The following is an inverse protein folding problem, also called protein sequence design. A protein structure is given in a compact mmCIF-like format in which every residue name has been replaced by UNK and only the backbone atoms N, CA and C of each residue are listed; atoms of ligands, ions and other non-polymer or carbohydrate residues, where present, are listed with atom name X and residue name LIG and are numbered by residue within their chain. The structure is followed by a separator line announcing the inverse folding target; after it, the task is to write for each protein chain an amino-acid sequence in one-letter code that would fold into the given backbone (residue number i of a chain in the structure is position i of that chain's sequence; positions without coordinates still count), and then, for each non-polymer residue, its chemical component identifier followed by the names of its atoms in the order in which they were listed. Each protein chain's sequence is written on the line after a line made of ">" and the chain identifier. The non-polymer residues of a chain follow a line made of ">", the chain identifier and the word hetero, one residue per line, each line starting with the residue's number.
data_IF_033888560570
#
_entry.id   IF_033888560570
#
_cell.length_a   1.000
_cell.length_b   1.000
_cell.length_c   1.000
_cell.angle_alpha   90.00
_cell.angle_beta   90.00
_cell.angle_gamma   90.00
#
_symmetry.space_group_name_H-M   'P 1'
#
loop_
_entity.id
_entity.type
_entity.pdbx_description
1 polymer ?
#
# COMPACT_ATOMS: atom_id res chain seq x y z
N UNK A 1 16.57 16.09 9.75
CA UNK A 1 17.84 14.90 10.04
C UNK A 1 17.86 14.94 8.54
N UNK A 2 17.42 14.61 7.69
CA UNK A 2 18.35 13.78 6.27
C UNK A 2 18.42 15.12 5.43
N UNK A 3 18.05 16.53 5.55
CA UNK A 3 18.13 17.12 4.52
C UNK A 3 19.43 17.63 5.26
N UNK A 4 20.20 17.93 6.02
CA UNK A 4 21.40 18.06 6.57
C UNK A 4 22.43 17.24 6.55
N UNK A 5 22.16 16.36 6.12
CA UNK A 5 23.39 15.09 6.30
C UNK A 5 22.68 13.74 5.55
N UNK A 6 22.37 14.22 4.12
CA UNK A 6 21.88 13.24 3.16
C UNK A 6 22.54 11.68 3.15
N UNK A 7 23.58 11.87 3.25
CA UNK A 7 24.86 10.45 3.02
C UNK A 7 24.58 9.39 4.26
N UNK A 8 24.18 10.46 5.32
CA UNK A 8 24.15 9.24 6.90
C UNK A 8 22.25 8.79 7.26
N UNK A 9 22.33 8.31 5.96
CA UNK A 9 20.22 8.73 5.88
C UNK A 9 19.97 6.95 6.67
N UNK A 10 20.99 6.06 6.22
CA UNK A 10 20.88 4.53 6.73
C UNK A 10 21.19 4.49 8.14
N UNK A 11 22.08 5.65 9.02
CA UNK A 11 22.42 5.66 10.25
C UNK A 11 20.96 5.77 10.77
N UNK A 12 20.00 6.56 10.36
CA UNK A 12 18.58 6.86 11.14
C UNK A 12 17.68 5.72 10.92
N UNK A 13 17.96 4.72 10.15
CA UNK A 13 16.65 3.59 9.84
C UNK A 13 16.01 3.60 11.13
N UNK A 14 16.89 2.68 12.44
CA UNK A 14 16.43 1.85 13.54
C UNK A 14 15.62 3.08 13.99
N UNK A 15 16.06 4.49 14.23
CA UNK A 15 14.65 5.35 14.74
C UNK A 15 13.58 5.93 13.89
N UNK A 16 13.59 5.66 12.95
CA UNK A 16 12.74 5.65 11.49
C UNK A 16 11.72 4.68 11.53
N UNK A 17 12.31 3.34 12.11
CA UNK A 17 11.11 2.49 12.57
C UNK A 17 10.81 2.26 13.65
N UNK A 18 11.79 2.43 14.39
CA UNK A 18 10.93 2.84 16.18
C UNK A 18 9.66 4.16 15.95
N UNK A 19 10.05 5.31 15.36
CA UNK A 19 8.96 6.00 15.45
C UNK A 19 7.91 6.06 14.67
N UNK A 20 8.16 5.25 13.35
CA UNK A 20 6.85 4.19 12.31
C UNK A 20 6.09 3.68 13.28
N UNK A 21 6.79 2.75 14.46
CA UNK A 21 6.38 1.49 15.40
C UNK A 21 5.17 2.64 16.48
N UNK A 22 5.57 3.51 16.60
CA UNK A 22 5.26 3.81 18.25
C UNK A 22 4.28 4.84 18.03
N UNK A 23 4.18 5.29 16.42
CA UNK A 23 3.14 6.24 16.34
C UNK A 23 1.58 6.07 16.00
N UNK A 24 0.72 6.69 16.21
CA UNK A 24 -0.53 6.41 15.56
C UNK A 24 -0.74 6.24 14.14
N UNK A 25 -1.53 4.94 14.33
CA UNK A 25 -1.76 4.45 12.77
C UNK A 25 -3.59 5.02 12.79
N UNK A 26 -3.70 6.18 11.84
CA UNK A 26 -5.60 6.17 11.66
C UNK A 26 -6.04 5.29 11.15
N UNK A 27 -5.64 4.25 10.46
CA UNK A 27 -6.39 2.91 9.94
C UNK A 27 -6.81 1.99 10.99
N UNK A 28 -5.57 2.11 11.97
CA UNK A 28 -5.16 0.80 13.11
C UNK A 28 -6.53 1.09 14.68
N UNK A 29 -6.02 2.33 14.15
CA UNK A 29 -6.91 3.49 15.65
C UNK A 29 -5.73 2.93 16.92
N UNK A 30 -4.72 2.57 16.50
CA UNK A 30 -3.74 2.37 17.51
C UNK A 30 -2.36 2.38 16.73
N UNK A 31 -1.61 1.74 17.61
CA UNK A 31 0.43 2.19 17.17
C UNK A 31 0.42 0.93 16.68
N UNK A 32 1.26 1.07 15.43
CA UNK A 32 1.89 -0.88 15.18
C UNK A 32 1.80 -1.72 15.95
N UNK A 33 2.99 -1.33 16.71
CA UNK A 33 3.69 -2.07 17.95
C UNK A 33 2.60 -2.51 18.95
N UNK A 34 0.85 -1.74 19.18
CA UNK A 34 0.47 -1.99 20.33
C UNK A 34 -0.97 -2.83 19.38
N UNK A 35 -0.45 -3.11 18.15
CA UNK A 35 -1.50 -4.00 17.05
C UNK A 35 -0.51 -5.76 17.55
N UNK A 36 0.48 -5.62 17.21
CA UNK A 36 1.61 -6.81 17.22
C UNK A 36 1.26 -7.15 18.44
N UNK A 37 1.73 -6.67 19.50
CA UNK A 37 2.01 -6.92 20.63
C UNK A 37 1.02 -6.84 21.70
N UNK A 38 -0.33 -6.34 21.57
CA UNK A 38 -1.46 -6.41 22.30
C UNK A 38 -1.03 -5.22 23.48
N UNK A 39 0.14 -4.52 24.27
CA UNK A 39 0.29 -3.59 24.91
C UNK A 39 1.20 -2.17 24.41
N UNK A 40 0.94 -1.13 25.08
CA UNK A 40 1.87 0.01 24.80
C UNK A 40 3.39 -0.21 24.40
N UNK A 41 4.01 0.40 24.25
CA UNK A 41 5.00 0.66 23.55
C UNK A 41 6.06 1.80 24.65
N UNK A 42 7.14 1.41 26.03
CA UNK A 42 7.26 1.78 26.62
C UNK A 42 8.73 2.73 26.36
N UNK A 43 8.18 4.23 26.33
CA UNK A 43 8.98 4.99 25.83
C UNK A 43 10.57 5.22 26.45
N UNK A 44 11.07 4.46 27.48
CA UNK A 44 12.35 4.68 27.61
C UNK A 44 13.20 3.89 27.98
N UNK A 45 14.70 3.56 27.84
CA UNK A 45 15.35 2.34 28.59
C UNK A 45 15.49 2.91 30.05
N UNK A 46 15.43 2.06 30.88
CA UNK A 46 15.64 1.93 31.77
C UNK A 46 14.96 1.81 33.05
N UNK A 47 13.42 1.62 32.66
CA UNK A 47 12.09 1.26 33.66
C UNK A 47 12.15 -0.69 33.23
N UNK A 48 13.37 -1.60 34.03
CA UNK A 48 12.74 -2.64 34.56
C UNK A 48 11.55 -2.84 34.99
N UNK A 49 10.36 -3.29 34.25
CA UNK A 49 9.12 -3.91 35.03
C UNK A 49 9.06 -5.13 34.34
N UNK A 50 10.14 -5.95 34.51
CA UNK A 50 10.41 -7.41 34.04
C UNK A 50 9.44 -8.17 35.45
N UNK A 51 8.24 -7.37 36.25
CA UNK A 51 7.76 -7.86 37.20
C UNK A 51 6.38 -7.72 36.92
N UNK A 52 5.47 -8.87 36.06
CA UNK A 52 4.38 -8.99 36.27
C UNK A 52 3.69 -9.55 34.63
N UNK A 53 4.42 -10.23 33.72
CA UNK A 53 4.17 -10.49 32.45
C UNK A 53 3.91 -12.24 32.62
N UNK A 54 3.81 -12.95 33.67
CA UNK A 54 3.75 -13.95 34.17
C UNK A 54 2.96 -14.60 34.54
N UNK A 55 1.95 -13.65 35.14
CA UNK A 55 0.69 -14.75 35.86
C UNK A 55 -0.34 -14.73 35.27
N UNK A 56 -0.28 -14.01 33.76
CA UNK A 56 -2.15 -13.96 33.14
C UNK A 56 -1.79 -14.20 31.53
N UNK A 57 -1.35 -15.09 31.35
CA UNK A 57 -1.03 -15.68 29.58
C UNK A 57 -2.63 -15.94 29.28
N UNK A 58 -3.31 -16.78 29.78
CA UNK A 58 -4.54 -16.78 29.41
C UNK A 58 -5.27 -15.27 29.20
N UNK A 59 -5.53 -14.35 29.75
CA UNK A 59 -5.99 -13.01 29.64
C UNK A 59 -5.61 -12.39 28.36
N UNK A 60 -4.21 -12.74 28.28
CA UNK A 60 -3.24 -11.52 27.53
C UNK A 60 -3.86 -12.37 25.57
N UNK A 61 -3.86 -13.83 26.08
CA UNK A 61 -4.73 -14.46 24.44
C UNK A 61 -5.96 -14.09 24.50
N UNK A 62 -6.45 -14.01 25.41
CA UNK A 62 -8.30 -12.93 25.18
C UNK A 62 -8.19 -11.94 24.91
N UNK A 63 -7.41 -11.14 25.07
CA UNK A 63 -7.37 -9.67 24.91
C UNK A 63 -6.95 -9.66 23.42
N UNK A 64 -5.92 -10.37 22.97
CA UNK A 64 -5.05 -9.97 22.35
C UNK A 64 -5.95 -10.87 20.58
N UNK A 65 -7.15 -11.70 21.32
CA UNK A 65 -8.20 -12.57 19.95
C UNK A 65 -9.41 -11.03 19.22
N UNK A 66 -9.66 -10.52 21.22
CA UNK A 66 -10.43 -9.54 20.89
C UNK A 66 -10.38 -8.28 20.07
N UNK A 67 -8.77 -7.78 19.87
CA UNK A 67 -8.04 -6.70 19.80
C UNK A 67 -7.86 -7.11 18.07
N UNK A 68 -7.32 -7.91 18.26
CA UNK A 68 -7.30 -8.79 16.25
C UNK A 68 -8.84 -8.44 15.62
N UNK A 69 -9.82 -8.74 16.11
CA UNK A 69 -10.97 -8.53 15.81
C UNK A 69 -11.59 -6.92 15.25
N UNK A 70 -11.24 -6.30 16.18
CA UNK A 70 -11.23 -4.68 16.31
C UNK A 70 -10.42 -4.67 14.97
N UNK A 71 -9.14 -4.88 15.16
CA UNK A 71 -8.17 -4.05 13.93
C UNK A 71 -8.51 -4.27 12.76
N UNK A 72 -9.12 -5.92 12.29
CA UNK A 72 -9.88 -6.52 10.79
C UNK A 72 -10.96 -5.36 10.53
N UNK A 73 -11.66 -5.08 11.57
CA UNK A 73 -12.93 -4.16 11.37
C UNK A 73 -12.95 -2.50 10.90
N UNK A 74 -11.69 -2.43 11.68
CA UNK A 74 -11.05 -0.75 11.53
C UNK A 74 -10.55 -1.02 10.03
N UNK A 75 -9.49 -1.89 10.14
CA UNK A 75 -9.07 -1.85 8.87
C UNK A 75 -10.16 -1.99 7.30
N UNK A 76 -11.10 -2.72 7.48
CA UNK A 76 -12.06 -3.07 6.64
C UNK A 76 -12.68 -1.59 6.07
N UNK A 77 -12.94 -0.78 7.21
CA UNK A 77 -13.75 0.65 7.24
C UNK A 77 -12.68 1.42 6.73
N UNK A 78 -11.17 1.26 7.07
CA UNK A 78 -10.37 2.55 6.36
C UNK A 78 -10.25 1.58 4.77
N UNK A 79 -10.57 0.50 4.70
CA UNK A 79 -10.33 0.16 3.03
C UNK A 79 -11.76 0.29 2.24
N UNK A 80 -12.74 0.56 2.51
CA UNK A 80 -13.90 1.12 2.03
C UNK A 80 -13.93 2.34 1.95
N UNK A 81 -13.17 3.40 2.68
CA UNK A 81 -13.15 4.99 2.57
C UNK A 81 -11.66 5.50 1.30
N UNK A 82 -10.92 4.28 1.54
CA UNK A 82 -10.30 4.43 0.38
C UNK A 82 -10.44 4.14 -0.92
N UNK A 83 -11.48 3.01 -0.47
CA UNK A 83 -11.71 2.76 -1.92
C UNK A 83 -12.78 3.83 -2.65
N UNK A 84 -13.89 4.25 -1.96
CA UNK A 84 -14.45 5.87 -2.57
C UNK A 84 -13.88 6.30 -2.71
N UNK A 85 -12.82 7.15 -2.40
CA UNK A 85 -12.23 8.17 -2.81
C UNK A 85 -11.33 7.75 -4.44
N UNK A 86 -11.16 6.73 -4.14
CA UNK A 86 -10.22 6.21 -5.12
C UNK A 86 -11.71 6.24 -6.61
N UNK A 87 -12.73 5.38 -6.65
CA UNK A 87 -13.60 5.39 -7.23
C UNK A 87 -14.52 6.44 -7.42
N UNK A 88 -14.39 7.70 -6.95
CA UNK A 88 -14.86 9.18 -7.27
C UNK A 88 -14.39 9.56 -8.40
N UNK A 89 -12.75 9.33 -8.98
CA UNK A 89 -11.95 9.85 -9.84
C UNK A 89 -11.96 8.48 -11.11
N UNK A 90 -12.65 7.14 -10.88
CA UNK A 90 -12.84 6.41 -11.97
C UNK A 90 -13.52 6.89 -12.30
N UNK A 91 -13.60 6.50 -13.89
CA UNK A 91 -14.10 6.16 -14.90
C UNK A 91 -14.43 4.66 -15.91
N UNK A 92 -15.74 4.10 -15.30
CA UNK A 92 -15.38 2.67 -16.11
C UNK A 92 -15.93 2.97 -17.46
N UNK A 93 -14.46 2.50 -17.97
CA UNK A 93 -14.25 2.02 -19.46
C UNK A 93 -14.51 0.54 -19.98
N UNK A 94 -14.85 -0.44 -20.34
CA UNK A 94 -15.79 -0.94 -21.03
C UNK A 94 -15.39 -1.18 -22.41
N UNK A 95 -14.98 -2.18 -23.20
CA UNK A 95 -14.93 -2.00 -24.50
C UNK A 95 -15.45 -3.44 -25.51
N UNK A 96 -16.15 -3.45 -25.98
CA UNK A 96 -16.61 -4.50 -26.82
C UNK A 96 -15.98 -5.31 -27.56
N UNK A 97 -15.98 -6.31 -27.86
CA UNK A 97 -15.38 -6.96 -29.08
C UNK A 97 -15.56 -6.40 -30.70
N UNK A 98 -14.51 -6.25 -31.27
CA UNK A 98 -14.52 -5.66 -32.66
C UNK A 98 -14.16 -3.94 -32.19
N UNK A 99 -14.06 -3.29 -31.17
CA UNK A 99 -14.23 -1.92 -30.96
C UNK A 99 -12.68 -1.73 -31.46
N UNK A 100 -12.37 -0.34 -31.61
CA UNK A 100 -10.41 -0.09 -32.00
C UNK A 100 -10.36 0.81 -30.46
N UNK A 101 -9.06 0.64 -30.26
CA UNK A 101 -8.69 0.99 -28.94
C UNK A 101 -7.13 1.66 -29.17
N UNK A 102 -6.71 2.72 -28.52
CA UNK A 102 -5.34 3.44 -28.67
C UNK A 102 -4.42 2.51 -27.21
N UNK A 103 -3.49 2.11 -27.46
CA UNK A 103 -2.73 1.19 -26.00
C UNK A 103 -1.69 2.15 -25.94
N UNK A 104 -1.65 2.29 -24.41
CA UNK A 104 -0.60 3.17 -24.01
C UNK A 104 1.01 2.24 -23.67
N UNK A 105 2.05 2.63 -24.13
CA UNK A 105 3.48 1.55 -23.60
C UNK A 105 4.02 2.48 -23.43
N UNK A 106 4.84 1.87 -22.99
CA UNK A 106 6.47 2.58 -21.79
C UNK A 106 7.66 2.42 -22.71
N UNK A 107 7.63 3.56 -23.98
CA UNK A 107 8.28 3.85 -24.77
C UNK A 107 9.48 3.26 -24.94
N UNK A 108 10.16 3.62 -23.29
CA UNK A 108 11.63 3.43 -23.61
C UNK A 108 12.30 2.08 -23.61
N UNK A 109 10.97 0.90 -22.89
CA UNK A 109 11.18 -0.31 -22.93
C UNK A 109 10.62 -1.57 -23.49
N UNK A 110 9.98 -0.80 -24.97
CA UNK A 110 9.85 -2.27 -25.84
C UNK A 110 9.34 -1.37 -27.08
N UNK A 111 10.76 -1.22 -28.38
CA UNK A 111 10.35 -1.31 -29.46
C UNK A 111 9.75 -1.67 -30.56
N UNK A 112 9.25 -2.88 -30.05
CA UNK A 112 8.79 -4.23 -30.85
C UNK A 112 7.43 -3.91 -31.99
N UNK A 113 6.50 -2.31 -31.03
CA UNK A 113 5.61 -2.41 -31.63
C UNK A 113 5.35 -1.64 -33.03
N UNK A 114 6.45 -0.36 -32.74
CA UNK A 114 6.54 0.79 -33.60
C UNK A 114 8.41 1.07 -33.47
N UNK A 115 8.76 1.38 -34.44
CA UNK A 115 10.47 1.89 -34.10
C UNK A 115 10.10 3.66 -34.18
N UNK A 116 10.21 4.18 -33.23
CA UNK A 116 9.99 5.67 -33.26
C UNK A 116 11.57 6.50 -33.21
N UNK A 117 11.91 7.06 -34.07
CA UNK A 117 12.98 8.04 -33.71
C UNK A 117 13.07 8.86 -32.84
N UNK A 118 12.61 9.38 -32.83
CA UNK A 118 12.25 10.24 -31.21
C UNK A 118 10.97 10.30 -30.06
N UNK A 119 11.29 9.85 -29.27
CA UNK A 119 10.51 8.83 -28.21
C UNK A 119 10.20 10.09 -27.21
N UNK A 120 10.83 10.72 -27.16
CA UNK A 120 9.76 11.89 -26.22
C UNK A 120 8.70 12.83 -27.02
N UNK A 121 9.32 12.99 -28.19
CA UNK A 121 8.10 14.35 -29.15
C UNK A 121 7.06 13.10 -29.75
N UNK A 122 7.09 11.92 -29.99
CA UNK A 122 6.22 10.98 -30.48
C UNK A 122 4.94 10.80 -29.71
N UNK A 123 3.73 10.68 -30.49
CA UNK A 123 2.48 10.40 -30.05
C UNK A 123 2.47 9.51 -28.52
N UNK A 124 1.63 10.03 -27.63
CA UNK A 124 1.97 8.90 -25.73
C UNK A 124 1.31 7.71 -26.73
N UNK A 125 0.41 7.19 -27.44
CA UNK A 125 -0.47 6.19 -27.76
C UNK A 125 -0.10 5.47 -29.14
N UNK A 126 -0.26 4.06 -29.05
CA UNK A 126 -0.05 3.23 -30.02
C UNK A 126 -0.81 3.08 -31.01
N UNK A 127 -1.44 3.20 -32.54
CA UNK A 127 -2.24 2.32 -33.15
C UNK A 127 -3.49 2.40 -32.88
N UNK A 128 -4.90 2.55 -33.77
CA UNK A 128 -6.25 1.78 -32.83
C UNK A 128 -5.65 0.16 -33.45
N UNK A 129 -5.87 -0.43 -32.13
CA UNK A 129 -5.99 -1.72 -32.13
C UNK A 129 -7.09 -2.68 -31.89
N UNK A 130 -7.73 -3.54 -32.68
CA UNK A 130 -8.74 -4.37 -32.96
C UNK A 130 -8.86 -5.54 -31.50
N UNK A 131 -9.98 -5.33 -30.38
CA UNK A 131 -10.08 -5.44 -29.50
C UNK A 131 -10.42 -6.81 -30.31
N UNK A 132 -9.96 -8.24 -30.27
CA UNK A 132 -9.86 -9.45 -30.30
C UNK A 132 -11.16 -10.51 -29.05
N UNK A 133 -10.43 -10.19 -28.11
CA UNK A 133 -11.42 -11.13 -27.36
C UNK A 133 -11.36 -10.27 -25.71
N UNK A 134 -12.32 -10.41 -24.72
CA UNK A 134 -12.51 -10.13 -23.79
C UNK A 134 -11.96 -11.10 -22.22
N UNK A 135 -10.68 -11.18 -21.85
CA UNK A 135 -10.33 -11.66 -21.03
C UNK A 135 -11.26 -11.59 -19.75
N UNK A 136 -11.05 -10.58 -19.30
CA UNK A 136 -11.67 -10.11 -18.26
C UNK A 136 -12.43 -8.94 -18.25
N UNK A 137 -12.76 -8.17 -16.58
CA UNK A 137 -13.47 -7.03 -16.72
C UNK A 137 -12.26 -5.51 -17.07
N UNK A 138 -11.35 -5.86 -16.98
CA UNK A 138 -10.17 -4.91 -17.77
C UNK A 138 -8.97 -5.20 -18.23
N UNK A 139 -8.71 -6.54 -18.57
CA UNK A 139 -8.02 -7.24 -20.24
C UNK A 139 -8.47 -7.61 -21.08
N UNK A 140 -7.87 -7.17 -22.06
CA UNK A 140 -8.34 -7.37 -23.50
C UNK A 140 -7.03 -7.95 -24.21
N UNK A 141 -7.55 -9.08 -25.02
CA UNK A 141 -6.81 -9.44 -26.04
C UNK A 141 -7.12 -8.35 -27.54
N UNK A 142 -5.85 -7.98 -27.31
CA UNK A 142 -5.43 -6.86 -29.00
C UNK A 142 -4.99 -7.22 -30.51
#
# INVERSE_FOLDING_TARGET
>A
MCSTRPKDWSKWFPLAEYWYNTNFHSSLKLTPFEALYGYRPQHLPGISYLKEVQTKAKELVQHKQQLTKVIKDNLALAHERMKKFADQSRTDKSFAIEDYVFLKLQSYRKNSIALRKHLKLAAKFYGPFKVVEKIGAMAYKL
#
